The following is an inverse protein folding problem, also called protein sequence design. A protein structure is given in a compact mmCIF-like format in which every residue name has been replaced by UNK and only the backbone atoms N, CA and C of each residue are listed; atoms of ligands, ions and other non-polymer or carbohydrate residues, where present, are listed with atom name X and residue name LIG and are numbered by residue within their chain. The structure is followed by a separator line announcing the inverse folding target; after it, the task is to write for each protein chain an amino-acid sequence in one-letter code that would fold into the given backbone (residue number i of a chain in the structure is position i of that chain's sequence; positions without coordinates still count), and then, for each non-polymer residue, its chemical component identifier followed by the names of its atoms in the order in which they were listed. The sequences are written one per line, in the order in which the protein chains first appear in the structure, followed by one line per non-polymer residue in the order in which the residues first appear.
data_IF_372249909279
#
_entry.id   IF_372249909279
#
_cell.length_a   1.000
_cell.length_b   1.000
_cell.length_c   1.000
_cell.angle_alpha   90.00
_cell.angle_beta   90.00
_cell.angle_gamma   90.00
#
_symmetry.space_group_name_H-M   'P 1'
#
loop_
_entity.id
_entity.type
_entity.pdbx_description
1 polymer ?
#
# COMPACT_ATOMS: atom_id res chain seq x y z
N UNK A 1 -22.18 18.06 50.26
CA UNK A 1 -22.44 17.75 48.76
C UNK A 1 -21.62 17.24 47.78
N UNK A 2 -21.58 16.28 47.38
CA UNK A 2 -20.20 15.82 46.57
C UNK A 2 -20.90 15.41 45.28
N UNK A 3 -20.49 15.97 44.12
CA UNK A 3 -21.21 15.86 42.73
C UNK A 3 -20.08 14.97 42.09
N UNK A 4 -20.04 13.48 42.43
CA UNK A 4 -19.46 12.71 41.57
C UNK A 4 -19.60 12.63 40.32
N UNK A 5 -18.71 13.49 39.28
CA UNK A 5 -18.68 13.38 38.12
C UNK A 5 -17.88 12.33 37.27
N UNK A 6 -18.64 11.37 37.18
CA UNK A 6 -18.08 10.20 36.20
C UNK A 6 -17.38 10.63 35.06
N UNK A 7 -16.35 9.65 34.58
CA UNK A 7 -15.91 10.06 33.40
C UNK A 7 -16.30 9.88 32.18
N UNK A 8 -16.78 10.27 31.54
CA UNK A 8 -17.81 10.27 29.82
C UNK A 8 -17.33 9.14 29.39
N UNK A 9 -17.12 7.95 28.82
CA UNK A 9 -16.39 7.19 27.88
C UNK A 9 -16.59 7.66 26.37
N UNK A 10 -15.74 8.11 25.54
CA UNK A 10 -16.05 8.10 24.33
C UNK A 10 -15.91 6.81 24.01
N UNK A 11 -16.99 6.36 23.32
CA UNK A 11 -17.76 5.48 23.01
C UNK A 11 -16.89 5.46 21.58
N UNK A 12 -16.85 6.38 20.94
CA UNK A 12 -16.20 6.52 19.47
C UNK A 12 -14.57 6.47 19.64
N UNK A 13 -14.02 6.54 20.36
CA UNK A 13 -12.76 5.97 20.58
C UNK A 13 -12.31 4.64 20.82
N UNK A 14 -13.16 4.41 21.73
CA UNK A 14 -13.32 2.80 21.90
C UNK A 14 -13.44 1.93 21.01
N UNK A 15 -14.10 2.60 20.39
CA UNK A 15 -15.02 1.46 19.11
C UNK A 15 -13.56 1.85 17.69
N UNK A 16 -13.49 3.01 17.81
CA UNK A 16 -12.18 3.18 16.88
C UNK A 16 -10.95 2.26 17.31
N UNK A 17 -10.44 2.15 17.99
CA UNK A 17 -9.68 1.53 18.76
C UNK A 17 -9.99 -0.11 19.00
N UNK A 18 -11.14 -0.73 19.14
CA UNK A 18 -11.55 -2.17 19.20
C UNK A 18 -11.26 -2.37 17.78
N UNK A 19 -11.86 -1.77 16.71
CA UNK A 19 -11.49 -2.05 15.02
C UNK A 19 -10.44 -2.12 14.26
N UNK A 20 -9.57 -1.11 15.21
CA UNK A 20 -7.87 -1.52 14.39
C UNK A 20 -7.46 -2.57 15.33
N UNK A 21 -7.47 -2.62 16.59
CA UNK A 21 -7.58 -3.76 17.33
C UNK A 21 -7.57 -5.44 16.47
N UNK A 22 -8.94 -5.23 16.38
CA UNK A 22 -9.45 -6.61 15.40
C UNK A 22 -8.95 -6.64 13.93
N UNK A 23 -8.52 -5.65 13.35
CA UNK A 23 -8.08 -5.48 12.06
C UNK A 23 -6.60 -5.52 12.04
N UNK A 24 -5.97 -5.43 13.51
CA UNK A 24 -4.22 -5.67 13.51
C UNK A 24 -4.57 -7.51 13.50
N UNK A 25 -5.45 -7.98 14.34
CA UNK A 25 -4.77 -9.79 14.34
C UNK A 25 -5.82 -9.94 13.04
N UNK A 26 -6.27 -9.92 12.15
CA UNK A 26 -6.59 -10.10 10.77
C UNK A 26 -5.34 -9.63 9.94
N UNK A 27 -4.77 -8.71 10.04
CA UNK A 27 -3.64 -8.35 9.08
C UNK A 27 -2.15 -9.45 9.06
N UNK A 28 -2.40 -10.02 10.71
CA UNK A 28 -1.22 -10.90 10.79
C UNK A 28 -1.50 -12.53 9.97
N UNK A 29 -3.03 -12.16 9.49
CA UNK A 29 -3.19 -13.50 9.31
C UNK A 29 -2.58 -13.46 7.27
N UNK A 30 -2.62 -14.79 6.91
CA UNK A 30 -1.93 -15.44 5.93
C UNK A 30 -3.01 -15.47 4.84
N UNK A 31 -4.16 -15.60 5.31
CA UNK A 31 -5.09 -15.95 4.37
C UNK A 31 -6.23 -14.50 4.21
N UNK A 32 -6.33 -13.24 4.94
CA UNK A 32 -7.23 -12.32 5.20
C UNK A 32 -6.29 -11.02 5.29
N UNK A 33 -5.06 -11.19 5.47
CA UNK A 33 -3.93 -9.94 5.86
C UNK A 33 -3.02 -9.91 4.57
N UNK A 34 -2.23 -8.90 4.96
CA UNK A 34 -1.35 -8.91 3.43
C UNK A 34 0.01 -8.81 3.83
N UNK A 35 0.12 -10.12 5.35
CA UNK A 35 1.43 -10.51 5.49
C UNK A 35 2.49 -11.08 4.08
N UNK A 36 2.05 -12.07 3.41
CA UNK A 36 2.32 -12.71 2.12
C UNK A 36 3.45 -11.49 1.14
N UNK A 37 2.27 -10.11 1.11
CA UNK A 37 2.81 -8.64 0.56
C UNK A 37 3.63 -8.47 1.17
N UNK A 38 3.71 -8.02 2.09
CA UNK A 38 4.62 -7.36 3.31
C UNK A 38 6.18 -8.04 3.29
N UNK A 39 5.77 -9.87 2.95
CA UNK A 39 7.32 -10.60 3.04
C UNK A 39 8.00 -10.44 1.60
N UNK A 40 7.03 -10.42 0.39
CA UNK A 40 6.97 -9.96 -0.87
C UNK A 40 7.69 -8.62 -1.10
N UNK A 41 7.55 -7.72 -0.32
CA UNK A 41 7.68 -6.06 -0.65
C UNK A 41 9.18 -5.95 0.70
N UNK A 42 9.72 -6.88 1.70
CA UNK A 42 10.83 -7.02 1.62
C UNK A 42 11.61 -7.38 1.17
N UNK A 43 11.60 -8.39 0.37
CA UNK A 43 12.57 -9.53 -0.08
C UNK A 43 12.82 -8.57 -1.92
N UNK A 44 12.10 -8.08 -1.97
CA UNK A 44 12.03 -6.99 -3.53
C UNK A 44 12.81 -5.82 -3.28
N UNK A 45 12.87 -5.33 -2.00
CA UNK A 45 13.33 -4.39 -1.19
C UNK A 45 14.91 -4.42 -0.73
N UNK A 46 15.11 -5.27 0.11
CA UNK A 46 16.79 -6.08 0.38
C UNK A 46 17.36 -6.94 -1.17
N UNK A 47 16.58 -7.29 -2.17
CA UNK A 47 17.78 -7.20 -3.28
C UNK A 47 17.93 -6.06 -4.57
N UNK A 48 16.81 -4.88 -4.05
CA UNK A 48 17.76 -4.07 -4.70
C UNK A 48 18.09 -2.44 -4.22
N UNK A 49 18.31 -2.72 -3.01
CA UNK A 49 18.47 -1.70 -2.31
C UNK A 49 20.26 -1.24 -2.63
N UNK A 50 20.71 -2.12 -3.15
CA UNK A 50 22.36 -2.30 -3.76
C UNK A 50 22.07 -1.76 -5.18
N UNK A 51 23.26 -0.43 -5.15
CA UNK A 51 23.22 0.23 -7.08
C UNK A 51 23.79 -0.66 -8.02
N UNK A 52 22.74 -0.73 -8.81
CA UNK A 52 23.31 -1.52 -10.26
C UNK A 52 22.54 -2.99 -10.20
N UNK A 53 21.29 -3.15 -9.40
CA UNK A 53 21.22 -4.62 -9.03
C UNK A 53 20.73 -5.31 -9.80
N UNK A 54 20.53 -4.65 -11.29
CA UNK A 54 19.77 -5.07 -12.36
C UNK A 54 20.87 -5.58 -13.66
N UNK A 55 22.22 -5.26 -13.05
CA UNK A 55 23.11 -5.25 -14.16
C UNK A 55 23.22 -3.94 -14.72
N UNK A 56 22.38 -3.21 -15.22
CA UNK A 56 22.19 -2.11 -16.36
C UNK A 56 22.24 -0.37 -15.88
N UNK A 57 22.55 -0.75 -14.80
CA UNK A 57 23.10 0.96 -13.78
C UNK A 57 21.55 1.66 -13.39
N UNK A 58 20.63 0.23 -12.42
CA UNK A 58 19.60 0.84 -11.90
C UNK A 58 20.19 1.31 -10.47
N UNK A 59 19.41 2.79 -10.32
CA UNK A 59 19.24 3.43 -8.81
C UNK A 59 18.85 2.40 -7.65
N UNK A 60 19.57 2.30 -6.87
CA UNK A 60 19.18 1.47 -5.93
C UNK A 60 17.87 2.05 -5.05
N UNK A 61 16.85 1.30 -4.71
CA UNK A 61 15.34 1.24 -3.66
C UNK A 61 15.48 2.06 -2.59
N UNK A 62 15.31 2.99 -2.43
CA UNK A 62 16.20 3.49 -0.91
C UNK A 62 14.73 2.77 -0.27
N UNK A 63 15.40 3.23 1.57
CA UNK A 63 14.49 3.28 2.53
C UNK A 63 13.05 3.87 2.78
N UNK A 64 13.36 5.10 2.19
CA UNK A 64 12.34 6.25 2.09
C UNK A 64 11.31 5.49 1.35
N UNK A 65 11.16 4.67 0.06
CA UNK A 65 10.64 4.24 -1.05
C UNK A 65 9.52 2.64 -0.36
N UNK A 66 10.94 2.56 0.54
CA UNK A 66 10.02 1.06 1.33
C UNK A 66 9.08 1.19 2.08
N UNK A 67 9.62 2.21 3.21
CA UNK A 67 8.92 2.61 4.18
C UNK A 67 7.32 2.93 3.49
N UNK A 68 7.22 4.01 2.79
CA UNK A 68 6.02 4.69 1.88
C UNK A 68 5.46 3.33 1.38
N UNK A 69 6.02 2.63 0.69
CA UNK A 69 5.18 0.96 -0.02
C UNK A 69 4.54 0.50 1.10
N UNK A 70 5.35 0.36 2.20
CA UNK A 70 4.88 -0.70 3.49
C UNK A 70 3.69 0.01 4.34
N UNK A 71 3.89 1.11 4.43
CA UNK A 71 2.75 2.53 4.70
C UNK A 71 1.68 2.21 3.74
N UNK A 72 1.68 2.16 2.47
CA UNK A 72 0.70 2.27 1.44
C UNK A 72 0.09 0.82 1.55
N UNK A 73 0.46 -0.55 1.62
CA UNK A 73 0.04 -1.27 1.82
C UNK A 73 -0.52 -1.67 2.95
N UNK A 74 0.33 -1.09 3.99
CA UNK A 74 -0.97 -1.25 5.51
C UNK A 74 -1.77 -0.42 5.35
N UNK A 75 -2.27 0.75 4.86
CA UNK A 75 -3.49 1.67 4.41
C UNK A 75 -4.55 0.62 3.45
N UNK A 76 -4.20 -0.15 2.22
CA UNK A 76 -4.93 -0.88 2.04
C UNK A 76 -6.16 -1.72 3.03
N UNK A 77 -7.50 -1.94 2.39
CA UNK A 77 -8.74 -2.18 2.95
C UNK A 77 -8.56 -3.64 3.49
N UNK A 78 -8.98 -4.47 4.51
CA UNK A 78 -9.02 -5.58 4.46
C UNK A 78 -9.67 -6.66 3.65
N UNK A 79 -9.14 -7.93 3.00
CA UNK A 79 -8.94 -8.39 1.48
C UNK A 79 -8.66 -7.89 0.52
N UNK A 80 -8.34 -6.72 0.52
CA UNK A 80 -8.42 -6.16 -0.96
C UNK A 80 -7.45 -7.17 -1.08
N UNK A 81 -7.43 -7.45 -2.76
CA UNK A 81 -6.86 -8.20 -3.93
C UNK A 81 -5.46 -7.80 -3.51
N UNK A 82 -4.83 -8.76 -3.69
CA UNK A 82 -2.99 -8.83 -3.11
C UNK A 82 -2.08 -8.26 -4.37
N UNK A 83 -1.07 -7.06 -3.97
CA UNK A 83 -0.06 -6.89 -4.43
C UNK A 83 0.43 -7.78 -5.23
N UNK A 84 1.17 -8.17 -7.03
CA UNK A 84 2.94 -7.77 -7.34
C UNK A 84 3.40 -6.99 -6.95
N UNK A 85 4.85 -7.14 -6.43
CA UNK A 85 5.50 -6.40 -6.08
C UNK A 85 6.67 -6.25 -7.03
N UNK A 86 7.15 -5.26 -7.43
CA UNK A 86 8.38 -5.14 -8.26
C UNK A 86 9.36 -3.57 -7.85
N UNK A 87 10.77 -3.61 -8.09
CA UNK A 87 10.98 -2.50 -8.04
C UNK A 87 11.28 -2.27 -9.63
N UNK A 88 11.74 -0.74 -9.70
CA UNK A 88 11.59 0.06 -11.23
C UNK A 88 13.25 0.40 -11.03
N UNK A 89 13.90 0.77 -12.09
CA UNK A 89 15.66 1.00 -12.06
C UNK A 89 15.48 2.05 -11.99
N UNK A 90 14.68 3.02 -11.61
CA UNK A 90 14.53 4.86 -11.01
C UNK A 90 14.88 5.22 -9.41
N UNK A 91 14.66 3.40 -8.92
CA UNK A 91 14.55 3.52 -7.52
C UNK A 91 13.22 3.43 -6.52
N UNK A 92 12.08 3.38 -7.66
CA UNK A 92 10.90 3.39 -7.31
C UNK A 92 10.36 1.84 -7.03
N UNK A 93 9.25 1.95 -5.65
CA UNK A 93 8.58 0.60 -5.85
C UNK A 93 7.21 0.63 -6.23
N UNK A 94 6.58 -0.69 -7.01
CA UNK A 94 5.92 -1.04 -7.84
C UNK A 94 4.76 -2.05 -7.01
N UNK A 95 3.65 -1.67 -7.46
CA UNK A 95 2.60 -2.25 -6.60
C UNK A 95 1.66 -2.63 -8.07
N UNK A 96 1.61 -3.71 -8.65
CA UNK A 96 0.55 -4.34 -9.83
C UNK A 96 -0.59 -5.15 -9.46
N UNK A 97 -1.87 -5.09 -9.72
CA UNK A 97 -3.09 -5.67 -9.82
C UNK A 97 -3.19 -5.99 -11.23
N UNK A 98 -2.79 -7.09 -11.04
CA UNK A 98 -3.34 -7.53 -12.71
C UNK A 98 -4.45 -8.46 -12.72
N UNK A 99 -5.76 -8.22 -14.02
CA UNK A 99 -6.62 -9.68 -14.02
C UNK A 99 -6.50 -10.28 -15.34
N UNK A 100 -6.14 -9.31 -16.52
CA UNK A 100 -6.07 -9.61 -17.76
C UNK A 100 -4.95 -9.04 -18.89
N UNK A 101 -4.78 -9.20 -19.77
CA UNK A 101 -3.74 -8.04 -20.19
C UNK A 101 -4.24 -6.76 -20.61
N UNK A 102 -5.65 -6.56 -21.12
CA UNK A 102 -6.12 -5.37 -21.07
C UNK A 102 -6.71 -4.97 -19.58
N UNK A 103 -6.51 -5.66 -18.55
CA UNK A 103 -7.29 -5.41 -17.17
C UNK A 103 -5.95 -5.09 -16.55
N UNK A 104 -4.80 -4.26 -16.10
CA UNK A 104 -4.35 -4.02 -15.31
C UNK A 104 -4.21 -2.55 -14.42
N UNK A 105 -3.40 -2.40 -13.25
CA UNK A 105 -3.45 -1.02 -12.52
C UNK A 105 -1.68 -1.46 -12.02
N UNK A 106 -1.16 -0.06 -11.97
CA UNK A 106 0.08 -0.17 -11.84
C UNK A 106 0.26 0.90 -10.35
N UNK A 107 0.83 1.08 -9.49
CA UNK A 107 1.24 1.86 -8.62
C UNK A 107 2.33 1.96 -8.14
N UNK A 108 3.01 2.70 -8.99
CA UNK A 108 5.06 3.47 -8.27
C UNK A 108 4.69 4.55 -7.44
N UNK A 109 5.16 3.81 -5.76
CA UNK A 109 6.19 4.79 -4.99
C UNK A 109 7.41 5.31 -5.12
N UNK A 110 7.59 6.99 -5.06
CA UNK A 110 8.62 7.85 -5.38
C UNK A 110 9.60 7.19 -3.83
N UNK A 111 10.27 7.86 -3.89
CA UNK A 111 11.17 8.60 -2.44
C UNK A 111 10.86 9.75 -1.73
N UNK A 112 9.57 10.39 -2.52
CA UNK A 112 9.54 11.80 -2.01
C UNK A 112 7.52 11.89 -1.57
N UNK A 113 7.26 10.55 -2.09
CA UNK A 113 5.81 10.28 -1.24
C UNK A 113 4.82 10.46 -2.19
N UNK A 114 5.58 10.81 -3.69
CA UNK A 114 4.11 10.59 -4.67
C UNK A 114 4.14 9.06 -5.05
N UNK A 115 2.45 9.21 -5.63
CA UNK A 115 1.99 8.14 -5.87
C UNK A 115 1.77 8.21 -7.53
N UNK A 116 2.67 7.49 -8.21
CA UNK A 116 2.46 7.47 -9.38
C UNK A 116 1.45 6.15 -10.46
N UNK A 117 0.23 6.44 -10.75
CA UNK A 117 -0.47 5.23 -11.10
C UNK A 117 -0.93 5.18 -12.62
N UNK A 118 -0.76 4.11 -13.20
CA UNK A 118 -1.87 3.94 -14.75
C UNK A 118 -2.66 2.62 -14.93
N UNK A 119 -3.48 2.24 -15.31
CA UNK A 119 -4.64 1.54 -15.13
C UNK A 119 -5.20 1.45 -16.49
N UNK A 120 -4.97 0.37 -16.95
CA UNK A 120 -5.70 0.03 -18.03
C UNK A 120 -7.31 -1.22 -17.97
N UNK A 121 -7.95 -0.73 -19.01
CA UNK A 121 -9.48 -1.33 -18.77
C UNK A 121 -9.97 -1.52 -19.83
N UNK A 122 -9.69 -2.59 -20.70
CA UNK A 122 -9.98 -2.42 -22.05
C UNK A 122 -9.23 -1.38 -23.06
N UNK A 123 -10.11 -0.76 -23.33
CA UNK A 123 -9.61 0.21 -24.22
C UNK A 123 -9.37 2.00 -23.50
N UNK A 124 -9.80 1.86 -22.17
CA UNK A 124 -9.98 3.02 -21.43
C UNK A 124 -8.86 2.85 -20.74
N UNK A 125 -7.70 4.01 -20.70
CA UNK A 125 -6.90 4.51 -19.23
C UNK A 125 -6.66 5.29 -18.22
N UNK A 126 -6.65 5.35 -17.51
CA UNK A 126 -6.43 6.02 -16.49
C UNK A 126 -4.81 5.99 -15.36
N UNK A 127 -4.63 7.37 -15.69
CA UNK A 127 -3.21 7.32 -15.33
C UNK A 127 -3.23 8.84 -14.68
N UNK A 128 -1.96 8.92 -13.57
CA UNK A 128 -1.41 10.65 -13.05
C UNK A 128 -0.40 10.15 -12.09
N UNK A 129 -0.67 11.20 -11.62
CA UNK A 129 0.26 11.12 -9.66
C UNK A 129 -0.18 12.03 -8.99
N UNK A 130 -0.26 11.62 -7.62
CA UNK A 130 -0.64 12.11 -6.26
C UNK A 130 0.07 11.67 -5.27
N UNK A 131 -0.25 12.96 -4.06
CA UNK A 131 0.78 12.71 -3.50
C UNK A 131 -0.12 11.56 -2.16
N UNK A 132 1.17 10.70 -1.32
CA UNK A 132 0.69 10.33 -0.53
C UNK A 132 0.67 10.59 0.80
N UNK A 133 -0.30 10.39 1.87
CA UNK A 133 -0.34 11.09 3.15
C UNK A 133 -0.73 9.88 4.16
N UNK A 134 -0.34 8.88 3.72
CA UNK A 134 -0.24 8.09 4.94
C UNK A 134 -1.64 6.90 4.86
N UNK A 135 -2.52 7.06 4.23
CA UNK A 135 -3.61 6.44 3.45
C UNK A 135 -3.96 6.43 2.17
N UNK A 136 -4.12 5.22 1.26
CA UNK A 136 -4.59 5.15 0.34
C UNK A 136 -5.82 6.03 -0.20
N UNK A 137 -5.64 6.77 -1.19
CA UNK A 137 -6.79 7.66 -2.04
C UNK A 137 -7.46 6.65 -2.03
N UNK A 138 -8.98 7.15 -2.09
CA UNK A 138 -10.05 6.78 -2.02
C UNK A 138 -10.52 6.22 -3.87
N UNK A 139 -9.48 7.21 -4.91
CA UNK A 139 -9.71 6.96 -6.18
C UNK A 139 -8.63 5.30 -6.81
N UNK A 140 -7.55 5.27 -6.05
CA UNK A 140 -7.00 3.84 -6.28
C UNK A 140 -7.77 3.23 -6.42
N UNK A 141 -8.71 3.04 -4.77
CA UNK A 141 -9.15 2.31 -4.13
C UNK A 141 -10.34 1.42 -4.96
N UNK A 142 -11.10 2.72 -5.94
CA UNK A 142 -12.22 2.51 -6.95
C UNK A 142 -11.54 1.24 -7.72
N UNK A 143 -10.73 2.38 -8.43
CA UNK A 143 -9.86 1.95 -9.94
C UNK A 143 -9.45 0.52 -9.63
N UNK A 144 -8.50 -0.10 -8.48
CA UNK A 144 -8.58 -1.57 -8.25
C UNK A 144 -9.05 -2.70 -8.17
N UNK A 145 -10.61 -2.10 -7.73
CA UNK A 145 -12.09 -3.19 -7.26
C UNK A 145 -12.75 -2.78 -9.09
N UNK A 146 -12.37 -1.85 -9.80
CA UNK A 146 -12.61 -1.96 -10.64
C UNK A 146 -12.65 -2.96 -11.84
N UNK A 147 -11.24 -3.35 -11.76
CA UNK A 147 -10.81 -4.24 -12.37
C UNK A 147 -11.55 -5.01 -12.58
#
# INVERSE_FOLDING_TARGET
MNSTQQPRVDYALVIDSCIRFRQNQLRTSSTLGHHEVLDELWKVWDGCKQPNWDGFGAVPVTESSFVLAYELICSLPLAFPRPSIGAEPDGHLTMEWYKSPQRVVSVSVDPTGLLHYAGLFGSNKHYGSMPFFGTVPAYLIKLIRDL
#
